data_IF_175172801653
#
_entry.id   IF_175172801653
#
_cell.length_a   1.000
_cell.length_b   1.000
_cell.length_c   1.000
_cell.angle_alpha   90.00
_cell.angle_beta   90.00
_cell.angle_gamma   90.00
#
_symmetry.space_group_name_H-M   'P 1'
#
loop_
_entity.id
_entity.type
_entity.pdbx_description
1 polymer ?
#
# COMPACT_ATOMS: atom_id res chain seq x y z
N UNK A 1 1.69 -8.88 22.96
CA UNK A 1 0.28 -8.64 22.24
C UNK A 1 0.20 -7.56 21.00
N UNK A 2 -0.53 -8.12 19.99
CA UNK A 2 -0.05 -6.84 18.57
C UNK A 2 -0.28 -5.73 18.78
N UNK A 3 0.82 -4.86 18.23
CA UNK A 3 0.10 -3.13 18.70
C UNK A 3 -0.35 -2.75 17.10
N UNK A 4 -1.34 -2.44 17.31
CA UNK A 4 -2.25 -2.00 16.25
C UNK A 4 -2.38 -0.47 16.20
N UNK A 5 -2.11 0.10 14.96
CA UNK A 5 -2.07 1.48 14.62
C UNK A 5 -2.73 1.79 13.19
N UNK A 6 -3.28 3.14 13.36
CA UNK A 6 -4.43 3.51 12.60
C UNK A 6 -3.60 4.67 11.52
N UNK A 7 -3.41 4.31 10.11
CA UNK A 7 -2.49 5.65 9.49
C UNK A 7 -3.57 6.22 8.45
N UNK A 8 -3.64 7.82 8.91
CA UNK A 8 -4.73 8.38 7.77
C UNK A 8 -3.94 8.99 6.46
N UNK A 9 -4.83 8.83 5.50
CA UNK A 9 -4.50 9.43 4.01
C UNK A 9 -5.50 10.73 3.88
N UNK A 10 -5.41 11.91 3.99
CA UNK A 10 -6.32 12.84 4.10
C UNK A 10 -6.35 13.60 3.03
N UNK A 11 -5.77 13.22 1.82
CA UNK A 11 -5.90 13.62 0.14
C UNK A 11 -5.47 12.32 -0.56
N UNK A 12 -5.96 12.58 -2.18
CA UNK A 12 -5.27 11.65 -2.93
C UNK A 12 -4.43 12.85 -3.71
N UNK A 13 -2.87 12.33 -3.99
CA UNK A 13 -2.46 13.22 -5.03
C UNK A 13 -2.40 13.52 -6.69
N UNK A 14 -2.51 14.38 -7.11
CA UNK A 14 -2.70 14.86 -8.49
C UNK A 14 -1.57 14.94 -8.74
N UNK A 15 -0.25 15.20 -8.68
CA UNK A 15 0.90 14.92 -9.24
C UNK A 15 2.37 14.00 -8.23
N UNK A 16 3.04 14.06 -9.15
CA UNK A 16 4.75 13.65 -7.91
C UNK A 16 4.85 14.05 -6.90
N UNK A 17 5.00 15.31 -7.03
CA UNK A 17 5.35 16.24 -6.62
C UNK A 17 4.43 16.07 -4.75
N UNK A 18 3.33 16.51 -5.23
CA UNK A 18 2.04 16.44 -4.20
C UNK A 18 2.33 14.59 -3.59
N UNK A 19 2.30 13.53 -4.22
CA UNK A 19 2.84 12.46 -3.51
C UNK A 19 4.20 11.90 -3.11
N UNK A 20 5.65 12.90 -3.17
CA UNK A 20 6.51 13.23 -2.53
C UNK A 20 6.52 13.57 -1.60
N UNK A 21 5.75 14.74 -1.33
CA UNK A 21 5.58 15.49 -0.16
C UNK A 21 4.35 15.14 1.06
N UNK A 22 3.59 13.95 0.41
CA UNK A 22 2.55 13.29 1.54
C UNK A 22 3.77 12.12 1.91
N UNK A 23 4.79 11.72 1.05
CA UNK A 23 5.82 10.27 1.59
C UNK A 23 6.52 11.06 2.56
N UNK A 24 7.16 12.16 2.31
CA UNK A 24 8.38 12.61 3.35
C UNK A 24 7.46 12.99 4.86
N UNK A 25 6.47 13.30 4.60
CA UNK A 25 5.41 13.74 5.98
C UNK A 25 5.33 11.79 6.82
N UNK A 26 4.49 11.27 6.03
CA UNK A 26 4.00 10.28 6.33
C UNK A 26 5.17 8.68 6.66
N UNK A 27 5.80 8.35 5.81
CA UNK A 27 6.69 7.77 5.71
C UNK A 27 7.78 7.83 6.69
N UNK A 28 7.61 8.32 7.75
CA UNK A 28 8.51 8.50 9.22
C UNK A 28 8.71 7.03 9.87
N UNK A 29 7.48 6.94 9.86
CA UNK A 29 6.99 5.38 10.22
C UNK A 29 7.13 3.76 9.54
N UNK A 30 6.64 3.10 10.06
CA UNK A 30 6.83 2.06 8.82
C UNK A 30 5.18 1.89 8.46
N UNK A 31 4.45 2.11 9.19
CA UNK A 31 2.91 2.41 9.00
C UNK A 31 2.33 3.65 7.67
N UNK A 32 3.24 4.69 8.12
CA UNK A 32 3.31 5.89 7.02
C UNK A 32 3.77 4.92 5.76
N UNK A 33 4.97 4.57 6.16
CA UNK A 33 5.30 3.71 4.57
C UNK A 33 4.53 2.93 3.93
N UNK A 34 3.79 2.33 4.69
CA UNK A 34 2.90 0.84 4.07
C UNK A 34 1.67 1.50 3.74
N UNK A 35 0.95 2.89 4.33
CA UNK A 35 0.23 3.30 3.64
C UNK A 35 0.53 4.45 2.58
N UNK A 36 1.45 4.80 2.35
CA UNK A 36 2.05 5.27 1.06
C UNK A 36 2.23 4.48 0.08
N UNK A 37 2.62 3.20 0.63
CA UNK A 37 2.74 2.02 -0.67
C UNK A 37 1.33 2.25 -1.22
N UNK A 38 0.54 1.71 -0.14
CA UNK A 38 -1.30 1.36 -0.45
C UNK A 38 -2.06 3.05 -1.32
N UNK A 39 -1.14 3.86 -1.05
CA UNK A 39 -1.55 5.20 -1.88
C UNK A 39 -1.49 5.36 -3.21
N UNK A 40 0.41 5.03 -3.90
CA UNK A 40 0.68 4.37 -4.91
C UNK A 40 0.21 3.42 -5.59
N UNK A 41 -0.59 2.04 -5.30
CA UNK A 41 -1.61 1.36 -6.11
C UNK A 41 -3.02 1.94 -5.53
N UNK A 42 -3.41 2.88 -5.43
CA UNK A 42 -4.76 3.50 -5.69
C UNK A 42 -4.51 4.20 -6.85
N UNK A 43 -3.14 4.89 -7.33
CA UNK A 43 -2.75 6.02 -8.35
C UNK A 43 -2.89 4.99 -9.37
N UNK A 44 -2.36 3.60 -9.18
CA UNK A 44 -1.90 2.76 -10.25
C UNK A 44 -2.83 2.46 -10.84
N UNK A 45 -4.11 1.99 -10.37
CA UNK A 45 -5.52 1.45 -10.91
C UNK A 45 -6.43 2.78 -11.57
N UNK A 46 -5.54 4.05 -11.26
CA UNK A 46 -6.38 4.67 -11.86
C UNK A 46 -5.59 5.55 -13.24
N UNK A 47 -4.36 5.70 -13.14
CA UNK A 47 -3.66 5.76 -13.71
C UNK A 47 -2.26 5.43 -13.52
N UNK A 48 -2.29 4.07 -14.54
CA UNK A 48 -0.82 3.16 -14.35
C UNK A 48 0.42 3.87 -14.38
N UNK A 49 0.29 5.31 -16.01
CA UNK A 49 2.23 5.51 -15.39
C UNK A 49 2.13 6.41 -14.69
N UNK A 50 1.34 6.94 -13.80
CA UNK A 50 1.40 8.03 -12.49
C UNK A 50 1.73 7.42 -11.55
N UNK A 51 0.84 6.29 -11.46
CA UNK A 51 1.04 5.24 -10.06
C UNK A 51 1.90 4.00 -10.42
N UNK A 52 2.84 3.86 -11.26
CA UNK A 52 4.18 3.09 -11.88
C UNK A 52 5.50 4.14 -10.78
N UNK A 53 5.38 5.51 -11.37
CA UNK A 53 6.08 6.78 -10.66
C UNK A 53 6.17 5.87 -9.19
N UNK A 54 4.68 6.61 -8.63
CA UNK A 54 4.27 6.35 -7.39
C UNK A 54 4.97 5.31 -6.67
N UNK A 55 4.70 3.62 -7.30
CA UNK A 55 5.12 3.08 -6.49
C UNK A 55 6.32 2.55 -6.51
N UNK A 56 7.30 2.94 -7.90
CA UNK A 56 8.68 2.88 -7.75
C UNK A 56 9.44 4.00 -6.95
N UNK A 57 8.66 5.41 -6.55
CA UNK A 57 9.18 5.98 -5.28
C UNK A 57 8.73 5.43 -3.72
N UNK A 58 7.99 4.89 -3.47
CA UNK A 58 7.34 3.82 -2.29
C UNK A 58 8.34 2.79 -1.74
N UNK A 59 9.10 1.74 -2.80
CA UNK A 59 9.37 0.71 -2.87
C UNK A 59 11.08 0.74 -2.50
N UNK A 60 11.37 -0.35 -2.07
CA UNK A 60 12.93 0.11 -1.40
C UNK A 60 13.67 -0.03 -3.11
N UNK A 61 15.21 0.12 -2.87
CA UNK A 61 15.77 0.83 -4.10
C UNK A 61 15.75 -0.89 -4.81
N UNK A 62 16.43 -1.96 -4.07
CA UNK A 62 16.24 -3.71 -4.48
C UNK A 62 14.86 -3.89 -5.67
N UNK A 63 13.78 -3.55 -5.13
CA UNK A 63 12.47 -3.46 -6.28
C UNK A 63 12.89 -2.44 -7.62
N UNK A 64 13.37 -1.18 -7.75
CA UNK A 64 13.78 -0.36 -8.44
C UNK A 64 14.92 -0.52 -9.99
N UNK A 65 15.04 -0.06 -10.69
CA UNK A 65 15.92 -0.69 -11.78
C UNK A 65 16.82 0.82 -11.54
N UNK A 66 17.94 1.03 -12.00
CA UNK A 66 18.84 1.92 -11.57
C UNK A 66 18.67 3.49 -12.62
N UNK A 67 17.53 3.82 -13.41
CA UNK A 67 16.78 4.97 -13.97
C UNK A 67 15.98 5.01 -12.95
N UNK A 68 15.20 4.32 -11.99
CA UNK A 68 14.17 5.08 -10.98
C UNK A 68 13.25 4.28 -11.17
N UNK A 69 12.92 3.16 -12.56
CA UNK A 69 11.81 3.05 -12.88
C UNK A 69 11.56 1.39 -12.05
N UNK A 70 10.07 0.99 -12.04
CA UNK A 70 9.58 -0.29 -10.95
C UNK A 70 10.38 -1.09 -12.02
N UNK A 71 10.79 -2.19 -11.23
CA UNK A 71 10.74 -3.71 -12.00
C UNK A 71 10.07 -4.17 -12.65
N UNK A 72 10.35 -4.65 -13.95
CA UNK A 72 9.21 -5.22 -14.95
C UNK A 72 8.06 -6.31 -14.33
N UNK A 73 9.06 -6.98 -13.62
CA UNK A 73 7.97 -8.46 -12.88
C UNK A 73 7.25 -7.72 -11.94
N UNK A 74 7.45 -7.12 -11.35
CA UNK A 74 6.58 -6.15 -10.23
C UNK A 74 5.54 -5.25 -11.03
N UNK A 75 6.01 -4.57 -12.38
CA UNK A 75 5.31 -3.64 -12.77
C UNK A 75 4.05 -4.79 -13.09
N UNK A 76 4.67 -5.80 -14.03
CA UNK A 76 3.50 -7.00 -14.65
C UNK A 76 2.91 -7.47 -13.84
N UNK A 77 2.99 -7.81 -12.36
CA UNK A 77 2.10 -8.38 -11.57
C UNK A 77 0.93 -7.27 -11.03
N UNK A 78 1.57 -5.94 -10.72
CA UNK A 78 0.22 -5.14 -10.53
C UNK A 78 -0.82 -5.50 -11.40
N UNK A 79 -0.44 -4.71 -13.14
CA UNK A 79 -1.35 -5.09 -13.75
C UNK A 79 -2.04 -5.85 -14.12
N UNK A 80 -1.32 -6.96 -13.89
CA UNK A 80 -2.16 -8.63 -14.18
C UNK A 80 -2.95 -8.60 -12.87
N UNK A 81 -2.65 -8.50 -11.62
CA UNK A 81 -4.15 -8.79 -10.48
C UNK A 81 -4.70 -7.66 -10.78
N UNK A 82 -4.64 -6.17 -11.30
CA UNK A 82 -5.48 -5.01 -11.11
C UNK A 82 -6.77 -4.98 -12.04
N UNK A 83 -5.95 -5.80 -13.28
CA UNK A 83 -6.83 -6.17 -14.30
C UNK A 83 -7.97 -7.43 -13.97
N UNK A 84 -7.36 -8.10 -13.08
CA UNK A 84 -8.42 -9.09 -12.33
C UNK A 84 -9.21 -8.73 -11.41
N UNK A 85 -8.69 -7.71 -10.41
CA UNK A 85 -9.65 -7.28 -9.88
C UNK A 85 -8.89 -6.13 -9.18
N UNK A 86 -9.82 -4.99 -9.69
CA UNK A 86 -9.11 -4.06 -9.64
C UNK A 86 -9.84 -2.99 -8.21
N UNK A 87 -10.30 -3.52 -7.51
CA UNK A 87 -10.45 -3.27 -5.99
C UNK A 87 -9.84 -3.87 -4.94
N UNK A 88 -8.57 -4.26 -5.61
CA UNK A 88 -7.18 -5.06 -4.61
C UNK A 88 -7.01 -3.74 -3.70
N UNK A 89 -6.36 -2.87 -4.42
CA UNK A 89 -5.82 -1.30 -3.63
C UNK A 89 -7.40 -0.72 -2.74
N UNK A 90 -8.24 -1.23 -3.24
CA UNK A 90 -9.51 -0.01 -1.99
C UNK A 90 -9.78 -1.37 -0.76
N UNK A 91 -9.72 -2.34 -0.93
CA UNK A 91 -9.47 -3.24 0.04
C UNK A 91 -8.67 -3.17 1.28
N UNK A 92 -7.62 -2.36 1.50
CA UNK A 92 -6.96 -1.90 2.09
C UNK A 92 -7.76 -0.62 3.47
N UNK A 93 -8.30 0.01 2.80
CA UNK A 93 -8.86 1.19 2.94
C UNK A 93 -10.15 0.86 3.79
N UNK A 94 -10.11 1.26 5.33
CA UNK A 94 -12.02 1.08 6.30
C UNK A 94 -12.79 1.56 5.26
N UNK A 95 -14.02 0.96 5.48
CA UNK A 95 -15.58 1.15 5.02
C UNK A 95 -15.03 0.58 3.79
N UNK A 96 -14.49 -0.06 3.33
CA UNK A 96 -14.56 -0.50 1.88
C UNK A 96 -15.03 -2.23 2.27
N UNK A 97 -15.90 -2.35 1.82
CA UNK A 97 -16.18 -4.27 1.86
C UNK A 97 -16.42 -4.47 0.08
N UNK A 98 -16.23 -6.17 0.14
CA UNK A 98 -17.08 -6.78 -1.45
C UNK A 98 -18.08 -6.81 -1.63
N UNK A 99 -19.20 -6.48 -0.84
CA UNK A 99 -20.56 -6.33 -1.18
C UNK A 99 -21.01 -4.86 -1.34
N UNK A 100 -20.14 -4.20 -1.61
CA UNK A 100 -20.41 -2.97 -2.53
C UNK A 100 -19.60 -2.34 -3.22
N UNK A 101 -18.64 -3.65 -3.75
CA UNK A 101 -17.79 -3.22 -5.20
C UNK A 101 -16.32 -2.53 -4.77
N UNK A 102 -16.21 -2.62 -3.16
CA UNK A 102 -14.52 -1.63 -2.80
C UNK A 102 -15.31 -0.42 -3.28
N UNK A 103 -16.33 0.16 -3.10
CA UNK A 103 -16.49 1.61 -3.57
C UNK A 103 -15.53 2.56 -2.24
N UNK A 104 -14.49 3.13 -2.33
CA UNK A 104 -13.75 4.14 -1.60
C UNK A 104 -14.66 5.39 -0.92
N UNK A 105 -14.97 5.41 0.52
CA UNK A 105 -15.81 6.39 1.21
C UNK A 105 -15.14 7.80 0.84
N UNK A 106 -15.44 8.82 1.65
CA UNK A 106 -14.89 9.99 1.08
C UNK A 106 -13.64 10.20 2.24
N UNK A 107 -13.01 10.81 1.87
CA UNK A 107 -11.67 11.25 2.35
C UNK A 107 -12.01 12.30 4.26
N UNK A 108 -11.03 11.75 4.68
CA UNK A 108 -9.38 11.09 4.74
C UNK A 108 -10.15 9.43 4.85
N UNK A 109 -8.86 8.88 4.18
CA UNK A 109 -9.07 7.50 4.31
C UNK A 109 -8.40 7.06 5.48
N UNK A 110 -8.56 5.98 5.78
CA UNK A 110 -7.81 5.14 7.21
C UNK A 110 -7.70 3.54 6.84
N UNK A 111 -5.95 3.23 7.38
CA UNK A 111 -5.84 2.26 7.13
C UNK A 111 -5.08 2.03 8.39
N UNK A 112 -5.86 0.76 8.80
CA UNK A 112 -5.67 -0.37 10.11
C UNK A 112 -3.89 -1.61 10.21
N UNK A 113 -3.10 -1.07 10.39
CA UNK A 113 -2.10 -1.92 10.59
C UNK A 113 -1.85 -2.59 11.98
N UNK A 114 -1.43 -3.84 11.70
CA UNK A 114 -0.79 -4.71 13.40
C UNK A 114 0.62 -4.75 13.06
N UNK A 115 1.21 -5.25 13.80
CA UNK A 115 2.74 -5.02 14.40
C UNK A 115 2.63 -5.94 15.21
N UNK A 116 3.78 -7.02 15.07
CA UNK A 116 4.31 -7.95 16.65
C UNK A 116 5.58 -7.23 17.24
N UNK A 117 5.40 -7.21 18.68
CA UNK A 117 6.26 -6.13 19.56
C UNK A 117 7.64 -6.72 19.06
N UNK A 118 7.88 -8.17 18.27
CA UNK A 118 8.97 -9.24 18.13
C UNK A 118 9.07 -9.51 16.87
N UNK A 119 8.73 -8.14 15.71
CA UNK A 119 8.84 -8.51 14.24
C UNK A 119 9.81 -7.71 13.85
N UNK A 120 10.70 -6.94 14.59
CA UNK A 120 11.69 -6.22 14.31
C UNK A 120 12.36 -5.58 15.73
N UNK A 121 14.00 -5.52 15.31
CA UNK A 121 14.72 -5.32 16.42
C UNK A 121 14.21 -4.16 17.31
N UNK A 122 14.16 -3.36 18.65
CA UNK A 122 13.55 -2.06 18.91
C UNK A 122 14.65 -1.38 18.65
N UNK A 123 14.60 -0.16 17.40
CA UNK A 123 15.96 0.17 16.54
C UNK A 123 16.11 0.07 15.52
N UNK A 124 15.49 -1.08 15.14
CA UNK A 124 15.81 -1.87 13.51
C UNK A 124 15.65 -1.37 12.41
N UNK A 125 16.19 -1.53 11.54
CA UNK A 125 16.39 -0.53 10.17
C UNK A 125 14.80 -1.42 9.21
N UNK A 126 15.00 -2.23 9.98
CA UNK A 126 13.68 -3.44 9.20
C UNK A 126 12.05 -3.74 10.48
N UNK A 127 10.92 -3.86 9.84
CA UNK A 127 10.12 -4.18 10.36
C UNK A 127 9.03 -4.76 9.00
N UNK A 128 7.51 -5.61 10.14
CA UNK A 128 7.15 -6.41 9.18
C UNK A 128 5.53 -5.67 10.11
N UNK A 129 4.64 -5.56 8.76
CA UNK A 129 3.39 -4.74 9.00
C UNK A 129 2.44 -5.91 8.88
N UNK A 130 1.23 -5.69 8.89
CA UNK A 130 -0.22 -6.55 8.60
C UNK A 130 -1.24 -5.77 8.54
N UNK A 131 -1.39 -5.47 7.62
CA UNK A 131 -2.32 -4.81 6.96
C UNK A 131 -3.99 -5.53 6.78
N UNK A 132 -4.88 -4.34 7.62
CA UNK A 132 -6.12 -4.95 7.26
C UNK A 132 -6.78 -5.05 5.99
N UNK A 133 -7.78 -6.25 5.50
CA UNK A 133 -8.12 -6.33 4.57
C UNK A 133 -9.34 -6.60 4.13
N UNK A 134 -9.93 -6.11 3.71
CA UNK A 134 -11.81 -6.48 4.01
C UNK A 134 -12.05 -6.97 2.95
N UNK A 135 -11.38 -7.56 2.02
CA UNK A 135 -11.29 -8.70 0.72
C UNK A 135 -10.60 -9.95 1.24
N UNK A 136 -10.46 -10.12 2.55
CA UNK A 136 -9.98 -11.30 2.94
C UNK A 136 -9.77 -11.77 4.23
N UNK A 137 -10.16 -12.87 4.99
CA UNK A 137 -9.81 -13.21 6.32
C UNK A 137 -8.98 -12.99 7.21
N UNK A 138 -7.60 -12.74 6.94
CA UNK A 138 -6.78 -12.12 7.14
C UNK A 138 -6.28 -11.41 7.10
N UNK A 139 -5.39 -10.13 7.81
CA UNK A 139 -4.26 -9.35 7.25
C UNK A 139 -3.05 -9.40 6.14
N UNK A 140 -2.67 -8.58 5.61
CA UNK A 140 -1.53 -9.06 4.55
C UNK A 140 -0.38 -8.37 4.68
N UNK A 141 0.44 -9.50 4.70
CA UNK A 141 2.26 -9.03 5.30
C UNK A 141 2.64 -7.79 4.58
N UNK A 142 3.35 -6.88 5.02
CA UNK A 142 3.90 -5.99 3.58
C UNK A 142 5.68 -5.89 5.12
N UNK A 143 7.02 -6.18 4.30
CA UNK A 143 7.96 -5.71 4.87
C UNK A 143 8.76 -4.91 4.61
N UNK A 144 9.12 -3.54 5.28
CA UNK A 144 9.31 -2.31 4.99
C UNK A 144 10.96 -1.89 6.12
N UNK A 145 11.89 -1.22 5.11
CA UNK A 145 12.76 -1.13 5.47
C UNK A 145 13.13 0.64 5.26
N UNK A 146 13.87 0.95 6.43
CA UNK A 146 14.28 2.60 6.82
C UNK A 146 15.33 3.10 5.34
N UNK A 147 15.29 3.77 4.84
CA UNK A 147 16.41 4.30 3.97
C UNK A 147 16.95 4.85 4.52
N UNK A 148 17.99 5.49 4.32
CA UNK A 148 19.19 6.71 4.53
C UNK A 148 18.76 7.83 4.85
N UNK A 149 17.35 8.50 4.27
CA UNK A 149 16.62 9.56 4.67
C UNK A 149 15.61 9.93 5.50
N UNK A 150 15.62 8.27 6.10
CA UNK A 150 14.80 8.15 6.94
C UNK A 150 13.40 7.82 6.70
N UNK A 151 13.20 7.43 5.45
CA UNK A 151 11.90 7.12 5.13
C UNK A 151 11.92 5.48 5.10
N UNK A 152 10.46 4.83 5.57
CA UNK A 152 10.68 3.54 5.41
C UNK A 152 9.99 3.18 4.29
N UNK A 153 10.49 2.18 3.59
CA UNK A 153 9.88 1.87 1.67
C UNK A 153 9.59 0.55 2.07
N UNK A 154 8.99 -0.01 1.11
CA UNK A 154 8.31 -1.61 1.19
C UNK A 154 9.44 -2.47 0.06
N UNK A 155 10.09 -3.23 0.89
CA UNK A 155 10.49 -4.00 0.22
C UNK A 155 10.14 -5.97 -0.05
N UNK A 156 9.09 -6.23 0.28
CA UNK A 156 8.21 -7.56 0.40
C UNK A 156 7.02 -7.02 0.65
N UNK A 157 6.15 -6.83 -0.39
CA UNK A 157 4.56 -6.41 -0.50
C UNK A 157 3.98 -7.09 -1.27
N UNK A 158 4.22 -8.13 -1.97
CA UNK A 158 3.42 -9.40 -2.90
C UNK A 158 2.49 -9.64 -2.52
N UNK A 159 2.50 -9.89 -1.09
CA UNK A 159 0.95 -10.29 -0.88
C UNK A 159 -0.20 -9.06 -0.70
N UNK A 160 0.26 -8.01 -0.35
CA UNK A 160 -0.58 -6.92 -1.04
C UNK A 160 -1.68 -7.61 -2.58
N UNK A 161 -1.03 -7.56 -3.28
CA UNK A 161 -1.65 -7.96 -4.53
C UNK A 161 -2.38 -9.05 -4.48
N UNK A 162 -2.58 -10.06 -3.84
CA UNK A 162 -2.78 -11.19 -3.78
C UNK A 162 -4.75 -10.73 -3.98
N UNK A 163 -5.29 -12.18 -4.91
CA UNK A 163 -6.52 -11.81 -5.19
C UNK A 163 -7.53 -11.87 -3.55
N UNK A 164 -8.62 -11.42 -3.79
CA UNK A 164 -9.74 -10.65 -2.81
C UNK A 164 -10.62 -11.26 -3.28
N UNK A 165 -11.99 -11.71 -2.34
CA UNK A 165 -13.32 -11.75 -2.57
C UNK A 165 -13.77 -10.74 -3.30
N UNK A 166 -14.48 -11.30 -4.74
CA UNK A 166 -15.08 -11.05 -5.79
C UNK A 166 -15.73 -9.94 -5.35
N UNK A 167 -16.50 -8.85 -6.19
CA UNK A 167 -17.05 -7.56 -5.50
C UNK A 167 -18.37 -8.17 -5.71
N UNK A 168 -19.37 -8.08 -4.66
CA UNK A 168 -20.65 -8.23 -4.86
C UNK A 168 -21.52 -7.73 -6.03
N UNK A 169 -22.49 -8.74 -6.60
CA UNK A 169 -22.93 -8.44 -8.05
C UNK A 169 -24.21 -7.84 -6.78
N UNK A 170 -24.35 -6.46 -7.76
CA UNK A 170 -25.29 -5.52 -7.56
C UNK A 170 -26.69 -6.37 -7.67
N UNK A 171 -27.50 -6.86 -6.89
CA UNK A 171 -28.91 -7.31 -7.41
C UNK A 171 -29.37 -6.39 -7.97
N UNK A 172 -29.58 -6.15 -8.69
CA UNK A 172 -30.49 -4.75 -9.66
C UNK A 172 -32.46 -5.44 -10.27
#
# INVERSE_FOLDING_TARGET
MMQSGLVELPVMPGSIEEFLRMQEELARTPEGGAAVLVMALLLYRDNPDFGAACVAASVDRSRVTTDGSLRRGDARRIAEQFAANPGIPAAYIEGTTPGEGYALPALPWRLEMSTNPYSGDPGGDETKLFLSCSGADSPRPVSLRKDARGLWRAYEWSSLLMGIRPAGRREG
#
